data_IF_923069862640
#
_entry.id   IF_923069862640
#
_cell.length_a   1.000
_cell.length_b   1.000
_cell.length_c   1.000
_cell.angle_alpha   90.00
_cell.angle_beta   90.00
_cell.angle_gamma   90.00
#
_symmetry.space_group_name_H-M   'P 1'
#
loop_
_entity.id
_entity.type
_entity.pdbx_description
1 polymer ?
#
# COMPACT_ATOMS: atom_id res chain seq x y z
N UNK A 1 -25.89 -11.95 -30.40
CA UNK A 1 -24.35 -11.85 -29.54
C UNK A 1 -24.56 -11.86 -28.37
N UNK A 2 -24.04 -12.99 -27.12
CA UNK A 2 -24.54 -12.17 -25.91
C UNK A 2 -23.04 -12.32 -25.31
N UNK A 3 -22.91 -10.75 -24.76
CA UNK A 3 -21.96 -10.44 -23.86
C UNK A 3 -22.41 -10.74 -22.55
N UNK A 4 -22.15 -11.53 -21.51
CA UNK A 4 -22.66 -12.02 -20.69
C UNK A 4 -22.15 -11.11 -19.39
N UNK A 5 -22.40 -10.16 -18.54
CA UNK A 5 -21.98 -9.82 -17.28
C UNK A 5 -21.81 -10.59 -16.41
N UNK A 6 -20.51 -11.30 -16.64
CA UNK A 6 -20.25 -12.12 -15.48
C UNK A 6 -20.43 -11.31 -13.74
N UNK A 7 -21.31 -12.22 -13.21
CA UNK A 7 -21.53 -11.70 -12.37
C UNK A 7 -20.33 -12.06 -11.03
N UNK A 8 -20.33 -10.83 -10.49
CA UNK A 8 -19.19 -10.87 -9.17
C UNK A 8 -19.22 -11.38 -8.30
N UNK A 9 -19.64 -12.51 -8.04
CA UNK A 9 -20.49 -13.38 -7.00
C UNK A 9 -20.17 -14.44 -6.31
N UNK A 10 -19.05 -14.75 -6.92
CA UNK A 10 -18.44 -16.32 -6.12
C UNK A 10 -16.98 -16.35 -6.29
N UNK A 11 -16.26 -15.33 -6.98
CA UNK A 11 -14.99 -15.39 -6.84
C UNK A 11 -14.08 -15.43 -5.69
N UNK A 12 -13.79 -16.41 -5.12
CA UNK A 12 -13.13 -16.21 -3.76
C UNK A 12 -11.65 -15.81 -3.92
N UNK A 13 -11.32 -14.62 -3.77
CA UNK A 13 -10.09 -14.59 -3.87
C UNK A 13 -8.88 -14.93 -2.96
N UNK A 14 -7.83 -15.44 -2.94
CA UNK A 14 -6.79 -15.86 -2.39
C UNK A 14 -6.70 -15.01 -0.49
N UNK A 15 -6.67 -15.50 0.27
CA UNK A 15 -6.71 -14.90 1.88
C UNK A 15 -5.32 -13.74 1.74
N UNK A 16 -4.54 -13.76 0.54
CA UNK A 16 -3.36 -12.62 0.87
C UNK A 16 -3.93 -11.92 0.42
N UNK A 17 -5.17 -11.22 -0.81
CA UNK A 17 -5.69 -10.46 -1.31
C UNK A 17 -6.18 -9.57 -0.16
N UNK A 18 -6.14 -8.00 -0.32
CA UNK A 18 -6.93 -7.15 0.02
C UNK A 18 -7.24 -5.76 -0.52
N UNK A 19 -7.63 -5.34 0.38
CA UNK A 19 -8.55 -4.34 0.11
C UNK A 19 -7.76 -2.76 -0.10
N UNK A 20 -6.44 -3.26 0.64
CA UNK A 20 -5.22 -2.25 1.25
C UNK A 20 -4.10 -2.60 0.36
N UNK A 21 -3.72 -1.50 -0.64
CA UNK A 21 -2.33 -2.26 -1.54
C UNK A 21 -1.70 -0.83 -0.85
N UNK A 22 0.07 -1.49 -0.98
CA UNK A 22 1.02 -1.03 -0.27
C UNK A 22 2.14 -0.77 -1.73
N UNK A 23 2.10 0.37 -1.83
CA UNK A 23 2.83 1.25 -3.02
C UNK A 23 4.57 1.36 -2.40
N UNK A 24 5.54 1.05 -3.16
CA UNK A 24 6.79 0.96 -2.43
C UNK A 24 7.32 1.91 -3.98
N UNK A 25 8.22 2.48 -3.78
CA UNK A 25 9.24 3.14 -4.84
C UNK A 25 8.71 3.88 -5.81
N UNK A 26 7.71 4.56 -5.20
CA UNK A 26 7.48 5.75 -5.50
C UNK A 26 7.81 7.20 -5.52
N UNK A 27 7.74 7.97 -7.12
CA UNK A 27 8.46 9.05 -7.26
C UNK A 27 8.44 10.12 -5.87
N UNK A 28 9.68 10.71 -5.15
CA UNK A 28 9.03 11.83 -4.18
C UNK A 28 8.72 13.22 -5.11
N UNK A 29 8.40 13.33 -5.99
CA UNK A 29 8.34 14.38 -6.86
C UNK A 29 6.54 14.56 -7.04
N UNK A 30 5.81 12.65 -6.72
CA UNK A 30 4.22 12.27 -7.18
C UNK A 30 3.53 13.04 -6.12
N UNK A 31 2.46 13.69 -6.92
CA UNK A 31 1.24 14.39 -5.92
C UNK A 31 0.54 13.56 -6.04
N UNK A 32 -0.15 14.04 -4.98
CA UNK A 32 -1.63 13.03 -4.14
C UNK A 32 -2.68 12.82 -5.55
N UNK A 33 -2.62 14.26 -6.43
CA UNK A 33 -3.85 14.37 -7.34
C UNK A 33 -2.92 12.88 -8.80
N UNK A 34 -1.87 13.10 -8.97
CA UNK A 34 -1.28 11.77 -9.59
C UNK A 34 -1.53 10.58 -9.34
N UNK A 35 -1.52 10.27 -7.82
CA UNK A 35 -2.07 9.21 -7.73
C UNK A 35 -3.55 8.85 -7.40
N UNK A 36 -4.39 9.65 -7.34
CA UNK A 36 -5.33 9.65 -7.48
C UNK A 36 -6.30 9.17 -9.23
N UNK A 37 -5.78 9.96 -9.79
CA UNK A 37 -6.01 10.03 -11.48
C UNK A 37 -5.05 8.24 -11.84
N UNK A 38 -3.78 8.20 -11.41
CA UNK A 38 -3.30 6.46 -11.86
C UNK A 38 -4.23 5.15 -10.80
N UNK A 39 -4.45 5.23 -9.45
CA UNK A 39 -4.99 4.27 -9.56
C UNK A 39 -6.96 4.44 -9.13
N UNK A 40 -7.17 5.88 -9.43
CA UNK A 40 -8.99 5.86 -10.04
C UNK A 40 -8.96 4.94 -10.95
N UNK A 41 -8.13 4.84 -11.72
CA UNK A 41 -8.89 4.44 -13.17
C UNK A 41 -9.16 3.19 -13.03
N UNK A 42 -9.21 2.67 -11.98
CA UNK A 42 -9.43 1.07 -11.00
C UNK A 42 -10.38 0.63 -10.97
N UNK A 43 -10.87 1.80 -10.18
CA UNK A 43 -11.67 1.68 -8.85
C UNK A 43 -11.84 3.13 -8.11
N UNK A 44 -13.10 3.20 -7.27
CA UNK A 44 -13.24 4.13 -6.54
C UNK A 44 -11.85 3.54 -5.01
N UNK A 45 -11.37 4.93 -4.85
CA UNK A 45 -10.57 4.93 -3.79
C UNK A 45 -11.32 5.37 -2.39
N UNK A 46 -11.10 4.58 -1.32
CA UNK A 46 -11.49 5.25 0.15
C UNK A 46 -10.64 6.07 0.77
N UNK A 47 -9.46 6.03 0.81
CA UNK A 47 -8.51 6.86 1.16
C UNK A 47 -6.73 6.18 0.57
N UNK A 48 -6.01 7.54 0.52
CA UNK A 48 -4.74 7.48 0.31
C UNK A 48 -3.66 8.01 1.40
N UNK A 49 -2.94 7.20 2.12
CA UNK A 49 -1.80 7.73 3.10
C UNK A 49 -0.64 7.63 2.33
N UNK A 50 0.01 8.70 2.11
CA UNK A 50 1.32 8.65 1.60
C UNK A 50 2.25 8.77 3.10
N UNK A 51 3.62 8.31 2.72
CA UNK A 51 4.43 8.20 4.15
C UNK A 51 5.40 9.22 3.67
N UNK A 52 5.13 10.33 4.61
CA UNK A 52 6.01 11.73 4.48
C UNK A 52 7.64 11.87 5.51
N UNK A 53 7.29 10.06 5.89
CA UNK A 53 8.93 10.70 7.53
C UNK A 53 9.93 10.03 6.64
N UNK A 54 10.85 10.77 6.70
CA UNK A 54 12.60 10.12 6.06
C UNK A 54 12.60 8.62 5.31
N UNK A 55 11.97 8.04 6.44
CA UNK A 55 11.97 6.42 6.75
C UNK A 55 11.14 5.74 5.26
N UNK A 56 9.92 6.76 5.73
CA UNK A 56 8.77 6.41 5.13
C UNK A 56 8.59 7.03 3.49
N UNK A 57 9.57 8.16 3.21
CA UNK A 57 9.12 8.85 1.58
C UNK A 57 9.67 7.72 0.82
N UNK A 58 8.40 7.93 -0.30
CA UNK A 58 8.21 7.19 -1.77
C UNK A 58 7.70 5.75 -1.23
N UNK A 59 6.81 5.32 0.16
CA UNK A 59 6.44 4.74 0.04
C UNK A 59 4.57 5.16 0.27
N UNK A 60 3.55 4.50 -0.08
CA UNK A 60 2.06 4.43 0.18
C UNK A 60 1.02 3.73 0.79
N UNK A 61 0.11 3.93 1.30
CA UNK A 61 -0.93 2.32 1.69
C UNK A 61 -2.46 3.78 0.70
N UNK A 62 -2.93 2.58 -0.07
CA UNK A 62 -3.98 2.65 -0.88
C UNK A 62 -4.90 2.20 -0.55
N UNK A 63 -6.36 2.78 0.11
CA UNK A 63 -7.24 1.94 0.54
C UNK A 63 -8.62 2.06 -0.44
N UNK A 64 -8.95 0.77 -1.55
CA UNK A 64 -10.00 0.62 -2.49
C UNK A 64 -11.16 0.57 -1.23
N UNK A 65 -12.27 0.96 -1.97
CA UNK A 65 -13.92 0.12 -1.19
C UNK A 65 -13.33 -1.40 -1.67
N UNK A 66 -13.74 -1.69 -2.92
CA UNK A 66 -13.68 -2.97 -3.13
C UNK A 66 -12.24 -3.75 -3.53
N UNK A 67 -12.57 -5.07 -3.21
CA UNK A 67 -11.21 -5.78 -3.25
C UNK A 67 -11.20 -6.50 -4.81
N UNK A 68 -11.87 -6.21 -5.17
CA UNK A 68 -11.84 -6.86 -7.00
C UNK A 68 -10.83 -5.40 -7.28
N UNK A 69 -11.16 -4.44 -7.42
CA UNK A 69 -10.83 -3.46 -7.62
C UNK A 69 -9.23 -3.08 -7.72
N UNK A 70 -8.33 -3.34 -6.03
CA UNK A 70 -7.45 -3.11 -5.22
C UNK A 70 -6.82 -4.61 -6.21
N UNK A 71 -7.27 -5.63 -6.74
CA UNK A 71 -6.80 -6.65 -7.39
C UNK A 71 -6.38 -5.91 -8.63
N UNK A 72 -7.23 -5.90 -9.34
CA UNK A 72 -6.45 -4.99 -10.48
C UNK A 72 -5.52 -4.17 -10.79
N UNK A 73 -5.84 -3.28 -9.38
CA UNK A 73 -4.82 -1.83 -9.43
C UNK A 73 -3.08 -2.96 -8.94
N UNK A 74 -3.43 -3.59 -8.60
CA UNK A 74 -1.99 -4.50 -8.09
C UNK A 74 -1.71 -5.36 -9.14
N UNK A 75 -2.23 -6.25 -9.89
CA UNK A 75 -1.74 -6.71 -11.07
C UNK A 75 -1.41 -5.77 -11.98
N UNK A 76 -2.42 -4.79 -12.75
CA UNK A 76 -1.37 -3.87 -13.76
C UNK A 76 -0.80 -2.39 -13.49
N UNK A 77 -0.51 -2.81 -12.46
CA UNK A 77 0.23 -1.20 -11.73
C UNK A 77 1.57 -1.69 -10.71
N UNK A 78 1.75 -3.10 -10.51
CA UNK A 78 3.13 -3.52 -10.23
C UNK A 78 4.05 -3.84 -11.44
N UNK A 79 5.34 -2.80 -11.37
CA UNK A 79 6.15 -2.72 -12.53
C UNK A 79 5.77 -1.81 -13.55
N UNK A 80 5.11 -1.00 -13.25
CA UNK A 80 4.47 0.16 -13.89
C UNK A 80 5.95 1.71 -13.66
N UNK A 81 5.94 1.81 -14.71
CA UNK A 81 6.88 2.88 -14.97
C UNK A 81 6.49 4.13 -14.70
N UNK A 82 6.92 4.86 -13.69
CA UNK A 82 6.87 6.10 -13.19
C UNK A 82 8.25 7.30 -12.95
N UNK A 83 8.32 7.97 -14.05
CA UNK A 83 9.44 9.19 -13.52
C UNK A 83 10.54 8.37 -13.88
N UNK A 84 10.58 7.37 -14.60
CA UNK A 84 11.92 6.16 -14.75
C UNK A 84 12.30 5.15 -13.82
N UNK A 85 10.89 5.28 -12.72
CA UNK A 85 11.00 4.52 -11.60
C UNK A 85 9.69 2.98 -11.69
N UNK A 86 10.16 2.32 -11.26
CA UNK A 86 8.87 1.12 -11.25
C UNK A 86 8.10 0.86 -10.03
N UNK A 87 7.09 0.92 -9.94
CA UNK A 87 6.42 1.12 -9.26
C UNK A 87 6.39 -0.85 -8.75
N UNK A 88 6.60 -0.81 -7.29
CA UNK A 88 5.55 -2.31 -6.65
C UNK A 88 5.16 -1.84 -5.69
N UNK A 89 3.79 -2.69 -6.43
CA UNK A 89 2.34 -2.82 -5.40
C UNK A 89 2.35 -4.15 -4.73
N UNK A 90 2.03 -3.97 -3.70
CA UNK A 90 1.66 -5.37 -2.83
C UNK A 90 0.32 -5.53 -1.89
N UNK A 91 -0.09 -6.44 -1.77
CA UNK A 91 -1.14 -6.18 -0.62
C UNK A 91 -0.58 -5.79 0.63
N UNK A 92 -1.09 -5.49 1.56
CA UNK A 92 -1.39 -4.94 2.65
C UNK A 92 -1.33 -6.32 3.59
N UNK A 93 -0.46 -6.63 3.98
CA UNK A 93 -0.34 -7.81 5.03
C UNK A 93 0.69 -7.33 6.29
N UNK A 94 -1.03 -7.51 7.76
CA UNK A 94 -1.16 -6.83 8.69
C UNK A 94 0.23 -7.48 9.71
N UNK A 95 0.41 -8.83 9.55
CA UNK A 95 1.54 -9.30 10.21
C UNK A 95 2.90 -9.25 9.94
N UNK A 96 3.52 -8.42 8.32
CA UNK A 96 4.23 -7.72 8.57
C UNK A 96 4.33 -6.01 8.99
N UNK A 97 3.06 -5.58 8.63
CA UNK A 97 3.20 -4.31 9.13
C UNK A 97 3.45 -3.98 11.12
N UNK A 98 2.75 -4.90 11.61
CA UNK A 98 2.98 -4.85 12.95
C UNK A 98 4.30 -5.07 13.52
N UNK A 99 4.92 -5.91 13.18
CA UNK A 99 6.52 -6.40 13.46
C UNK A 99 7.30 -4.93 13.71
N UNK A 100 7.23 -4.32 12.40
CA UNK A 100 7.80 -2.80 12.76
C UNK A 100 7.63 -1.86 13.44
N UNK A 101 6.74 -1.73 14.00
CA UNK A 101 6.17 -0.65 14.63
C UNK A 101 6.36 -0.84 16.19
N UNK A 102 6.31 -2.45 16.56
CA UNK A 102 6.55 -3.22 17.94
C UNK A 102 8.13 -3.20 17.84
N UNK A 103 9.09 -3.73 16.96
CA UNK A 103 10.95 -3.15 16.56
C UNK A 103 11.23 -1.82 17.28
N UNK A 104 10.10 -0.84 16.43
CA UNK A 104 11.05 0.64 16.82
C UNK A 104 10.60 1.17 18.42
N UNK A 105 9.10 0.78 18.93
CA UNK A 105 8.78 0.73 20.27
C UNK A 105 9.93 0.21 21.05
N UNK A 106 10.19 -0.75 20.82
CA UNK A 106 11.25 -1.37 21.96
C UNK A 106 12.44 -1.14 21.85
N UNK A 107 13.07 -0.81 20.49
CA UNK A 107 14.29 0.47 20.64
C UNK A 107 13.96 1.79 21.31
N UNK A 108 12.94 2.50 21.47
CA UNK A 108 13.11 3.38 22.13
C UNK A 108 12.66 3.05 23.69
N UNK A 109 12.28 1.76 24.01
CA UNK A 109 12.45 1.34 25.35
C UNK A 109 13.46 1.16 25.87
N UNK A 110 14.32 0.98 24.71
CA UNK A 110 15.68 0.53 25.49
C UNK A 110 16.85 1.41 25.02
N UNK A 111 16.35 2.60 24.78
CA UNK A 111 17.11 3.44 24.55
C UNK A 111 16.87 4.45 25.77
N UNK A 112 15.58 4.81 26.47
CA UNK A 112 15.23 5.31 27.56
C UNK A 112 16.06 4.25 28.48
N UNK A 113 15.56 3.49 28.82
CA UNK A 113 16.28 2.41 29.88
C UNK A 113 18.28 2.51 30.00
N UNK A 114 18.69 2.91 28.85
CA UNK A 114 19.86 3.24 29.10
C UNK A 114 20.22 4.33 29.21
N UNK A 115 19.48 5.28 29.00
CA UNK A 115 19.23 6.95 29.80
C UNK A 115 19.26 7.05 30.64
N UNK A 116 18.25 6.15 31.32
CA UNK A 116 18.09 6.01 32.70
C UNK A 116 19.13 5.52 33.75
N UNK A 117 19.76 4.36 33.10
CA UNK A 117 21.35 3.52 33.65
C UNK A 117 21.95 3.87 33.38
N UNK A 118 22.48 5.41 33.07
CA UNK A 118 23.74 5.78 32.66
C UNK A 118 24.95 5.35 32.55
N UNK A 119 25.06 3.98 31.33
CA UNK A 119 26.32 4.05 30.29
C UNK A 119 26.33 4.15 28.92
#
# INVERSE_FOLDING_TARGET
MAMQAKSKANVRLPPEVNRVLFVRNLPFKITTEEMYDLFGKYGPIRQIRVGNATDTKGTAFIVYEDIFDAKAACDHLSGFNIMGRYLIVLYYQPQKATKKTDLNKKAQDLENLKKQHGV
#
